data_IF_703597131937
#
_entry.id   IF_703597131937
#
_cell.length_a   1.000
_cell.length_b   1.000
_cell.length_c   1.000
_cell.angle_alpha   90.00
_cell.angle_beta   90.00
_cell.angle_gamma   90.00
#
_symmetry.space_group_name_H-M   'P 1'
#
loop_
_entity.id
_entity.type
_entity.pdbx_description
1 polymer ?
#
# COMPACT_ATOMS: atom_id res chain seq x y z
N UNK A 1 -17.47 -18.06 21.12
CA UNK A 1 -17.45 -16.21 21.52
C UNK A 1 -17.97 -15.68 19.56
N UNK A 2 -19.32 -15.10 19.67
CA UNK A 2 -19.42 -14.26 18.42
C UNK A 2 -18.33 -13.60 17.96
N UNK A 3 -17.85 -13.79 16.70
CA UNK A 3 -16.70 -13.15 16.23
C UNK A 3 -17.29 -11.48 16.03
N UNK A 4 -18.13 -11.46 15.69
CA UNK A 4 -18.83 -10.12 15.03
C UNK A 4 -19.20 -9.11 16.40
N UNK A 5 -19.51 -9.88 17.32
CA UNK A 5 -20.03 -8.92 18.55
C UNK A 5 -18.68 -8.76 19.34
N UNK A 6 -17.91 -9.53 19.39
CA UNK A 6 -16.10 -9.60 20.01
C UNK A 6 -15.30 -9.19 19.18
N UNK A 7 -15.42 -8.75 18.30
CA UNK A 7 -14.27 -8.27 17.29
C UNK A 7 -13.09 -7.52 17.80
N UNK A 8 -13.50 -6.50 18.34
CA UNK A 8 -12.96 -5.93 19.25
C UNK A 8 -11.98 -6.36 20.36
N UNK A 9 -12.52 -7.37 21.03
CA UNK A 9 -11.85 -7.85 22.15
C UNK A 9 -11.19 -8.83 21.59
N UNK A 10 -10.75 -9.91 20.52
CA UNK A 10 -10.24 -10.66 19.78
C UNK A 10 -9.54 -10.22 18.90
N UNK A 11 -9.14 -8.92 18.66
CA UNK A 11 -8.47 -8.42 18.15
C UNK A 11 -7.21 -7.38 18.48
N UNK A 12 -8.00 -7.09 20.03
CA UNK A 12 -7.19 -6.35 21.10
C UNK A 12 -6.24 -8.08 21.71
N UNK A 13 -6.47 -9.57 21.87
CA UNK A 13 -6.01 -10.52 22.03
C UNK A 13 -4.95 -10.81 21.05
N UNK A 14 -5.33 -10.63 19.92
CA UNK A 14 -3.90 -10.50 18.86
C UNK A 14 -3.19 -9.66 19.03
N UNK A 15 -3.35 -8.52 19.15
CA UNK A 15 -2.30 -7.52 19.44
C UNK A 15 -1.20 -7.68 20.67
N UNK A 16 -1.84 -8.18 21.85
CA UNK A 16 -1.22 -8.64 22.90
C UNK A 16 -0.29 -10.09 22.26
N UNK A 17 -0.69 -11.10 21.74
CA UNK A 17 -0.14 -12.27 21.28
C UNK A 17 1.25 -11.85 21.02
N UNK A 18 0.90 -11.01 19.60
CA UNK A 18 1.76 -10.85 18.34
C UNK A 18 2.48 -9.71 18.82
N UNK A 19 2.07 -8.90 19.67
CA UNK A 19 2.75 -7.49 20.55
C UNK A 19 2.23 -6.30 19.36
N UNK A 20 2.93 -5.14 19.95
CA UNK A 20 2.88 -3.86 19.56
C UNK A 20 4.24 -3.50 18.25
N UNK A 21 5.03 -4.57 17.98
CA UNK A 21 5.99 -4.57 16.74
C UNK A 21 5.66 -4.81 15.52
N UNK A 22 6.23 -4.17 14.00
CA UNK A 22 5.90 -4.67 13.11
C UNK A 22 6.42 -6.27 12.85
N UNK A 23 5.12 -6.90 12.11
CA UNK A 23 5.56 -8.51 11.86
C UNK A 23 6.55 -8.34 10.68
N UNK A 24 7.24 -8.87 10.57
CA UNK A 24 7.98 -9.38 8.92
C UNK A 24 9.19 -10.08 8.33
N UNK A 25 8.90 -11.17 9.73
CA UNK A 25 8.81 -12.63 9.08
C UNK A 25 7.93 -13.46 8.82
N UNK A 26 7.98 -14.09 7.31
CA UNK A 26 7.02 -14.92 6.89
C UNK A 26 6.51 -15.75 7.92
N UNK A 27 7.06 -16.65 8.65
CA UNK A 27 6.16 -17.53 9.58
C UNK A 27 5.15 -17.05 10.26
N UNK A 28 5.53 -15.85 10.92
CA UNK A 28 4.84 -15.02 11.35
C UNK A 28 3.54 -14.80 11.35
N UNK A 29 4.30 -14.26 9.79
CA UNK A 29 2.58 -13.41 9.57
C UNK A 29 1.91 -15.01 8.71
N UNK A 30 2.26 -16.24 8.87
CA UNK A 30 1.01 -17.18 8.28
C UNK A 30 0.71 -17.36 9.49
N UNK A 31 1.52 -17.50 10.48
CA UNK A 31 0.69 -17.95 12.60
C UNK A 31 -0.25 -16.51 12.69
N UNK A 32 -0.23 -15.43 12.32
CA UNK A 32 -1.09 -14.06 12.30
C UNK A 32 -2.18 -14.56 11.40
N UNK A 33 -2.11 -14.85 10.46
CA UNK A 33 -3.53 -15.17 9.20
C UNK A 33 -4.16 -16.35 10.12
N UNK A 34 -3.08 -17.66 10.22
CA UNK A 34 -4.13 -18.30 10.85
C UNK A 34 -4.76 -18.26 12.19
N UNK A 35 -4.23 -17.43 13.32
CA UNK A 35 -4.96 -17.52 14.22
C UNK A 35 -6.46 -16.17 13.94
N UNK A 36 -5.97 -15.16 12.95
CA UNK A 36 -7.31 -13.87 12.83
C UNK A 36 -7.71 -15.12 12.34
N UNK A 37 -7.91 -15.60 11.64
CA UNK A 37 -8.75 -16.37 10.64
C UNK A 37 -9.85 -17.29 11.91
N UNK A 38 -9.24 -18.10 12.82
CA UNK A 38 -9.50 -19.58 13.46
C UNK A 38 -10.46 -18.42 14.31
N UNK A 39 -9.72 -17.52 14.59
CA UNK A 39 -10.34 -16.46 16.18
C UNK A 39 -11.68 -15.81 15.38
N UNK A 40 -11.63 -14.98 14.45
CA UNK A 40 -12.74 -14.51 13.76
C UNK A 40 -13.82 -15.29 12.75
N UNK A 41 -13.46 -16.81 12.24
CA UNK A 41 -14.24 -17.33 11.11
C UNK A 41 -13.90 -16.84 9.98
N UNK A 42 -12.88 -15.80 9.96
CA UNK A 42 -13.28 -15.10 8.73
C UNK A 42 -13.88 -13.73 8.50
N UNK A 43 -14.60 -13.09 9.73
CA UNK A 43 -15.68 -12.22 10.02
C UNK A 43 -14.48 -10.92 10.29
N UNK A 44 -13.70 -10.34 9.30
CA UNK A 44 -13.31 -8.63 9.70
C UNK A 44 -13.45 -8.18 8.06
N UNK A 45 -13.06 -6.49 8.62
CA UNK A 45 -13.22 -5.73 7.91
C UNK A 45 -12.09 -5.10 6.93
N UNK A 46 -11.74 -5.84 5.77
CA UNK A 46 -10.54 -5.39 4.91
C UNK A 46 -10.82 -3.94 4.27
N UNK A 47 -10.10 -3.14 4.68
CA UNK A 47 -10.71 -1.92 3.93
C UNK A 47 -9.32 -1.59 3.34
N UNK A 48 -9.19 -0.92 1.96
CA UNK A 48 -8.89 -0.72 1.02
C UNK A 48 -8.48 1.41 1.05
N UNK A 49 -7.17 1.39 0.91
CA UNK A 49 -6.89 3.03 1.05
C UNK A 49 -7.32 3.78 -0.21
N UNK A 50 -7.32 2.98 -1.49
CA UNK A 50 -7.95 3.52 -2.56
C UNK A 50 -9.85 2.80 -3.23
N UNK A 51 -9.59 1.82 -3.05
CA UNK A 51 -10.54 0.78 -3.44
C UNK A 51 -11.95 1.01 -2.44
N UNK A 52 -12.66 -0.11 -2.63
CA UNK A 52 -14.15 -0.48 -2.03
C UNK A 52 -13.39 -1.30 -0.81
N UNK A 53 -14.22 -1.92 0.33
CA UNK A 53 -14.00 -2.81 1.00
C UNK A 53 -14.24 -4.37 1.37
N UNK A 54 -14.16 -5.32 1.95
CA UNK A 54 -14.59 -6.18 1.79
C UNK A 54 -14.89 -6.94 3.57
N UNK A 55 -15.65 -7.81 3.58
CA UNK A 55 -16.38 -8.10 5.07
C UNK A 55 -16.16 -9.14 5.50
N UNK A 56 -15.25 -9.58 4.82
CA UNK A 56 -15.02 -11.33 5.13
C UNK A 56 -13.67 -11.28 4.52
N UNK A 57 -12.69 -12.56 5.20
CA UNK A 57 -11.05 -13.23 4.60
C UNK A 57 -11.57 -14.37 4.84
N UNK A 58 -12.36 -15.24 3.63
CA UNK A 58 -12.71 -16.82 4.01
C UNK A 58 -11.49 -17.81 4.34
N UNK A 59 -10.21 -17.38 3.33
CA UNK A 59 -8.86 -18.25 3.32
C UNK A 59 -7.98 -17.34 3.55
N UNK A 60 -6.64 -17.85 3.46
CA UNK A 60 -5.55 -17.48 2.59
C UNK A 60 -4.61 -18.71 2.37
N UNK A 61 -3.21 -18.15 1.46
CA UNK A 61 -2.42 -18.78 1.28
C UNK A 61 -1.47 -17.73 1.22
N UNK A 62 -0.30 -18.61 1.33
CA UNK A 62 1.62 -18.06 1.08
C UNK A 62 2.23 -18.82 0.39
N UNK A 63 2.80 -18.24 -0.82
CA UNK A 63 3.80 -19.09 -1.38
C UNK A 63 5.26 -18.69 -0.69
N UNK A 64 5.66 -19.86 -0.41
CA UNK A 64 7.25 -19.76 1.00
C UNK A 64 7.85 -19.06 -0.19
N UNK A 65 8.25 -19.46 -1.65
CA UNK A 65 9.02 -18.82 -2.42
C UNK A 65 9.14 -17.41 -2.92
N UNK A 66 8.11 -17.26 -3.06
CA UNK A 66 7.42 -15.52 -3.76
C UNK A 66 7.45 -14.62 -2.57
N UNK A 67 7.05 -15.28 -1.34
CA UNK A 67 6.34 -14.21 -0.47
C UNK A 67 5.15 -13.33 -0.96
N UNK A 68 4.41 -14.33 -1.42
CA UNK A 68 3.11 -13.75 -2.12
C UNK A 68 2.19 -14.74 -1.11
N UNK A 69 1.11 -13.64 -0.62
CA UNK A 69 -0.04 -13.89 0.94
C UNK A 69 -0.98 -13.17 -0.41
N UNK A 70 -2.09 -14.13 -0.22
CA UNK A 70 -3.23 -14.51 -1.40
C UNK A 70 -4.30 -14.17 -0.63
N UNK A 71 -5.16 -13.47 -0.04
CA UNK A 71 -6.16 -13.24 0.81
C UNK A 71 -7.59 -13.52 0.03
N UNK A 72 -8.55 -14.57 0.29
CA UNK A 72 -9.74 -14.66 -0.40
C UNK A 72 -10.68 -14.15 0.10
N UNK A 73 -11.47 -13.61 -0.67
CA UNK A 73 -12.62 -13.08 -0.38
C UNK A 73 -14.09 -14.02 -0.34
N UNK A 74 -14.03 -14.51 -1.75
CA UNK A 74 -14.99 -15.36 -1.96
C UNK A 74 -14.42 -16.68 -3.24
N UNK A 75 -14.70 -18.12 -2.47
CA UNK A 75 -14.54 -19.22 -3.72
C UNK A 75 -15.59 -19.61 -3.37
N UNK A 76 -16.23 -20.13 -5.05
CA UNK A 76 -17.02 -20.30 -5.63
C UNK A 76 -16.68 -21.78 -6.38
N UNK A 77 -15.29 -22.10 -6.00
CA UNK A 77 -14.83 -23.48 -7.12
C UNK A 77 -15.31 -24.68 -6.88
N UNK A 78 -15.64 -24.61 -5.27
CA UNK A 78 -15.95 -26.00 -4.47
C UNK A 78 -17.38 -26.12 -3.91
N UNK A 79 -17.95 -25.17 -4.48
CA UNK A 79 -19.10 -25.13 -4.18
C UNK A 79 -20.50 -26.12 -4.95
N UNK A 80 -21.25 -26.76 -4.58
CA UNK A 80 -21.71 -27.22 -5.27
C UNK A 80 -23.07 -26.36 -5.58
N UNK A 81 -23.23 -25.83 -6.24
CA UNK A 81 -24.65 -25.12 -6.58
C UNK A 81 -25.20 -25.75 -8.04
N UNK A 82 -27.23 -25.82 -7.74
CA UNK A 82 -27.75 -26.15 -8.57
C UNK A 82 -27.56 -25.02 -10.02
N UNK A 83 -27.87 -25.02 -11.02
CA UNK A 83 -27.55 -24.07 -12.31
C UNK A 83 -28.27 -22.86 -12.15
N UNK A 84 -29.45 -22.30 -11.46
CA UNK A 84 -30.19 -21.92 -10.95
C UNK A 84 -29.40 -20.55 -9.92
N UNK A 85 -28.79 -21.37 -8.85
CA UNK A 85 -28.36 -20.71 -7.87
C UNK A 85 -27.10 -19.86 -8.56
N UNK A 86 -26.19 -20.66 -9.80
CA UNK A 86 -25.32 -20.32 -9.75
C UNK A 86 -25.45 -19.29 -10.86
N UNK A 87 -26.56 -19.34 -11.31
CA UNK A 87 -26.82 -18.26 -12.47
C UNK A 87 -26.95 -16.92 -11.53
N UNK A 88 -27.72 -17.25 -10.45
CA UNK A 88 -28.48 -15.66 -9.62
C UNK A 88 -26.81 -15.29 -9.25
N UNK A 89 -25.67 -15.70 -8.67
CA UNK A 89 -24.62 -15.91 -8.32
C UNK A 89 -23.94 -14.67 -9.18
N UNK A 90 -23.57 -15.72 -10.64
CA UNK A 90 -23.04 -14.66 -11.64
C UNK A 90 -23.88 -13.57 -11.89
N UNK A 91 -24.83 -13.33 -11.76
CA UNK A 91 -25.17 -12.04 -12.04
C UNK A 91 -24.21 -10.58 -10.85
N UNK A 92 -24.15 -11.27 -9.48
CA UNK A 92 -23.45 -10.31 -8.26
C UNK A 92 -22.15 -10.75 -8.61
N UNK A 93 -21.61 -12.00 -9.12
CA UNK A 93 -20.38 -12.87 -8.74
C UNK A 93 -19.66 -12.92 -9.90
N UNK A 94 -19.77 -12.86 -11.21
CA UNK A 94 -19.58 -13.22 -12.39
C UNK A 94 -18.06 -14.56 -12.41
N UNK A 95 -17.16 -14.17 -11.22
CA UNK A 95 -15.98 -14.97 -11.61
C UNK A 95 -16.43 -16.38 -10.05
N UNK A 96 -15.62 -17.42 -10.17
CA UNK A 96 -15.85 -18.52 -9.57
C UNK A 96 -14.30 -17.92 -8.23
N UNK A 97 -13.84 -16.73 -8.01
CA UNK A 97 -12.41 -16.93 -7.21
C UNK A 97 -12.51 -15.31 -7.27
N UNK A 98 -12.69 -14.52 -6.32
CA UNK A 98 -11.93 -13.21 -5.93
C UNK A 98 -11.24 -13.21 -4.60
N UNK A 99 -9.93 -12.21 -5.05
CA UNK A 99 -8.45 -12.74 -3.97
C UNK A 99 -8.07 -11.71 -4.09
N UNK A 100 -6.77 -11.10 -3.12
CA UNK A 100 -6.12 -10.16 -3.65
C UNK A 100 -4.50 -11.00 -3.27
N UNK A 101 -3.77 -10.10 -4.16
CA UNK A 101 -2.31 -11.09 -4.58
C UNK A 101 -1.71 -9.49 -3.71
N UNK A 102 -1.06 -10.07 -2.58
CA UNK A 102 0.47 -8.86 -2.11
C UNK A 102 1.48 -9.79 -1.90
N UNK A 103 2.77 -9.11 -2.38
CA UNK A 103 4.24 -9.28 -2.28
C UNK A 103 4.17 -9.03 -0.58
N UNK A 104 4.07 -10.03 0.33
CA UNK A 104 4.00 -9.10 1.66
C UNK A 104 5.26 -9.00 2.37
N UNK A 105 5.26 -7.82 2.81
CA UNK A 105 6.34 -7.04 3.76
C UNK A 105 6.26 -7.09 5.14
N UNK A 106 5.27 -6.65 5.43
CA UNK A 106 5.23 -6.62 7.07
C UNK A 106 3.17 -5.93 7.47
N UNK A 107 3.22 -6.89 8.56
CA UNK A 107 2.13 -6.05 9.34
C UNK A 107 2.45 -5.30 10.11
N UNK A 108 1.57 -4.24 10.56
CA UNK A 108 1.91 -2.93 11.99
C UNK A 108 0.81 -3.29 12.41
N UNK A 109 0.43 -3.64 13.89
CA UNK A 109 -0.52 -3.32 14.87
C UNK A 109 -0.45 -1.94 15.05
N UNK A 110 -1.83 -1.54 15.07
CA UNK A 110 -2.16 -0.18 15.38
C UNK A 110 -2.95 -0.43 17.21
N UNK A 111 -2.27 -0.08 18.41
CA UNK A 111 -3.11 -0.96 19.09
C UNK A 111 -3.65 0.25 20.27
N UNK A 112 -5.09 0.17 20.69
CA UNK A 112 -5.61 0.76 21.11
C UNK A 112 -6.32 0.41 22.57
N UNK A 113 -6.82 0.92 23.43
CA UNK A 113 -7.30 0.66 24.62
C UNK A 113 -7.93 -1.00 24.75
N UNK A 114 -9.52 -0.77 23.85
CA UNK A 114 -9.81 -1.83 24.06
C UNK A 114 -10.16 -2.89 22.65
N UNK A 115 -9.22 -2.31 21.67
CA UNK A 115 -9.02 -3.19 20.55
C UNK A 115 -7.65 -2.92 19.73
N UNK A 116 -7.35 -3.34 18.66
CA UNK A 116 -6.40 -3.30 17.55
C UNK A 116 -6.85 -3.13 16.01
N UNK A 117 -5.92 -2.65 15.33
CA UNK A 117 -6.19 -2.52 13.95
C UNK A 117 -5.01 -3.08 12.65
N UNK A 118 -5.17 -4.02 11.89
CA UNK A 118 -4.05 -4.36 11.58
C UNK A 118 -3.53 -3.90 10.14
N UNK A 119 -2.43 -2.75 10.26
CA UNK A 119 -2.25 -2.70 8.98
C UNK A 119 -1.32 -2.82 8.42
N UNK A 120 -1.76 -3.35 6.87
CA UNK A 120 -0.73 -4.29 5.90
C UNK A 120 0.02 -3.57 4.92
N UNK A 121 1.48 -4.02 4.78
CA UNK A 121 2.13 -3.17 3.65
C UNK A 121 2.91 -4.43 2.68
N UNK A 122 3.21 -4.10 1.64
CA UNK A 122 3.62 -5.43 0.72
C UNK A 122 4.98 -4.40 -0.29
N UNK A 123 5.21 -5.36 -1.12
CA UNK A 123 6.27 -4.98 -1.99
C UNK A 123 5.71 -4.91 -3.32
N UNK A 124 6.23 -4.06 -4.19
CA UNK A 124 5.73 -3.54 -5.26
C UNK A 124 6.64 -4.99 -6.63
N UNK A 125 5.46 -4.87 -7.35
CA UNK A 125 5.82 -6.17 -8.11
C UNK A 125 5.44 -4.89 -9.68
N UNK A 126 6.99 -5.44 -10.73
CA UNK A 126 6.25 -5.03 -12.09
C UNK A 126 5.27 -5.76 -13.20
N UNK A 127 4.50 -4.90 -13.55
CA UNK A 127 3.81 -5.88 -14.39
C UNK A 127 3.89 -7.14 -15.26
N UNK A 128 5.53 -7.02 -15.36
CA UNK A 128 6.39 -8.48 -16.05
C UNK A 128 6.25 -9.63 -14.62
N UNK A 129 6.37 -8.69 -13.86
CA UNK A 129 6.43 -10.26 -12.44
C UNK A 129 5.05 -10.47 -12.27
N UNK A 130 4.00 -9.42 -12.59
CA UNK A 130 2.73 -10.16 -11.86
C UNK A 130 2.39 -10.88 -12.97
N UNK A 131 2.64 -10.38 -14.40
CA UNK A 131 2.02 -11.68 -15.59
C UNK A 131 2.75 -13.09 -15.49
N UNK A 132 4.08 -13.27 -14.77
CA UNK A 132 4.76 -14.16 -14.81
C UNK A 132 4.50 -14.71 -13.58
N UNK A 133 3.69 -14.60 -12.72
CA UNK A 133 2.90 -15.10 -10.97
C UNK A 133 1.66 -15.90 -11.89
N UNK A 134 0.74 -15.07 -12.76
CA UNK A 134 -0.29 -15.47 -12.75
C UNK A 134 -0.77 -16.43 -14.04
N UNK A 135 -0.04 -16.09 -15.44
CA UNK A 135 0.00 -16.43 -16.66
C UNK A 135 0.15 -18.05 -17.01
N UNK A 136 -1.04 -18.41 -17.44
CA UNK A 136 -0.86 -20.14 -17.61
C UNK A 136 -0.62 -19.80 -18.86
N UNK A 137 0.23 -20.84 -19.50
CA UNK A 137 0.45 -21.21 -20.86
C UNK A 137 -1.17 -21.55 -21.55
N UNK A 138 -1.48 -21.51 -22.48
CA UNK A 138 -2.76 -21.62 -23.37
C UNK A 138 -4.39 -21.31 -22.54
N UNK A 139 -3.92 -20.58 -21.12
CA UNK A 139 -5.64 -19.28 -20.44
C UNK A 139 -5.38 -18.35 -21.07
N UNK A 140 -6.41 -18.13 -21.04
CA UNK A 140 -7.20 -17.02 -21.12
C UNK A 140 -6.61 -15.76 -20.21
N UNK A 141 -6.07 -14.89 -20.10
CA UNK A 141 -5.52 -14.02 -18.85
C UNK A 141 -5.65 -12.92 -19.69
N UNK A 142 -6.07 -11.74 -18.88
CA UNK A 142 -5.89 -10.56 -19.12
C UNK A 142 -5.24 -9.61 -17.90
N UNK A 143 -4.62 -8.02 -17.57
CA UNK A 143 -4.44 -7.63 -16.69
C UNK A 143 -4.33 -5.87 -17.14
N UNK A 144 -4.91 -5.00 -15.76
CA UNK A 144 -5.40 -3.97 -16.23
C UNK A 144 -5.41 -3.17 -15.12
N UNK A 145 -5.14 -1.83 -15.06
CA UNK A 145 -5.77 -0.87 -13.83
C UNK A 145 -6.47 -0.90 -13.59
N UNK A 146 -6.75 -0.88 -12.14
CA UNK A 146 -8.27 -1.18 -11.06
C UNK A 146 -8.09 0.06 -10.35
N UNK A 147 -7.37 0.03 -9.87
CA UNK A 147 -7.24 1.78 -8.86
C UNK A 147 -5.81 2.38 -8.68
N UNK A 148 -5.61 3.12 -8.02
CA UNK A 148 -4.35 3.98 -8.17
C UNK A 148 -3.04 2.66 -7.60
N UNK A 149 -3.87 1.89 -6.78
CA UNK A 149 -2.19 0.83 -6.05
C UNK A 149 -2.73 -0.70 -6.10
N UNK A 150 -3.31 -0.90 -7.28
CA UNK A 150 -3.82 -2.18 -7.87
C UNK A 150 -4.05 -2.51 -9.00
N UNK A 151 -3.38 -3.05 -9.33
CA UNK A 151 -3.82 -4.13 -11.05
C UNK A 151 -4.77 -5.41 -10.92
N UNK A 152 -5.68 -5.44 -11.53
CA UNK A 152 -6.54 -6.68 -11.47
C UNK A 152 -6.00 -7.43 -12.60
N UNK A 153 -5.62 -8.99 -12.25
CA UNK A 153 -6.00 -10.04 -13.01
C UNK A 153 -6.94 -10.72 -13.45
N UNK A 154 -7.44 -10.84 -14.75
CA UNK A 154 -7.97 -11.81 -14.62
C UNK A 154 -7.91 -13.16 -15.95
N UNK A 155 -8.09 -14.55 -15.25
CA UNK A 155 -7.62 -15.42 -16.15
C UNK A 155 -8.85 -16.76 -15.75
N UNK A 156 -8.41 -17.69 -16.64
CA UNK A 156 -9.49 -18.63 -16.56
C UNK A 156 -8.42 -19.68 -16.07
N UNK A 157 -8.37 -20.45 -15.49
CA UNK A 157 -8.00 -21.68 -14.63
C UNK A 157 -8.99 -22.82 -14.48
N UNK A 158 -8.63 -24.51 -15.33
CA UNK A 158 -9.84 -25.35 -15.17
C UNK A 158 -11.24 -24.89 -15.81
N UNK A 159 -11.06 -24.01 -17.04
CA UNK A 159 -12.00 -23.06 -17.34
C UNK A 159 -13.37 -22.17 -16.05
N UNK A 160 -12.95 -22.48 -14.86
CA UNK A 160 -13.10 -20.97 -14.23
C UNK A 160 -12.64 -19.97 -14.17
N UNK A 161 -13.49 -18.76 -13.64
CA UNK A 161 -12.70 -17.38 -14.37
C UNK A 161 -12.14 -17.15 -12.62
N UNK A 162 -11.16 -16.83 -12.46
CA UNK A 162 -10.51 -16.14 -11.00
C UNK A 162 -10.21 -14.24 -11.55
N UNK A 163 -11.02 -13.69 -10.27
CA UNK A 163 -10.62 -12.19 -10.38
C UNK A 163 -9.10 -12.13 -9.25
N UNK A 164 -8.24 -11.53 -9.22
CA UNK A 164 -7.43 -11.01 -8.80
C UNK A 164 -6.92 -9.34 -8.53
N UNK A 165 -7.04 -9.27 -8.06
CA UNK A 165 -6.31 -7.55 -7.45
C UNK A 165 -5.04 -7.36 -6.65
N UNK A 166 -3.80 -7.34 -7.50
CA UNK A 166 -2.64 -7.29 -7.43
C UNK A 166 -2.30 -6.07 -6.54
N UNK A 167 -1.50 -6.30 -5.61
CA UNK A 167 -0.93 -5.03 -4.60
C UNK A 167 0.36 -4.40 -5.16
N UNK A 168 0.52 -3.39 -6.14
CA UNK A 168 1.65 -3.04 -6.60
C UNK A 168 2.17 -1.58 -6.05
N UNK A 169 2.42 -1.26 -4.87
CA UNK A 169 2.80 -0.38 -4.18
C UNK A 169 3.32 -0.66 -3.25
N UNK A 170 4.65 0.11 -2.62
CA UNK A 170 5.70 -0.09 -1.20
C UNK A 170 4.33 0.82 -0.11
N UNK A 171 3.16 0.88 -0.28
CA UNK A 171 2.56 1.60 0.94
C UNK A 171 1.52 0.55 1.70
N UNK A 172 1.09 1.32 3.18
CA UNK A 172 0.10 0.62 3.72
C UNK A 172 -1.47 0.90 3.42
N UNK A 173 -1.94 0.62 2.60
CA UNK A 173 -2.97 0.33 1.76
C UNK A 173 -3.67 -0.54 2.27
N UNK A 174 -3.88 -1.24 3.14
CA UNK A 174 -4.98 -1.99 3.62
C UNK A 174 -4.97 -2.18 4.96
N UNK A 175 -6.00 -1.92 5.56
CA UNK A 175 -6.81 -2.13 6.91
C UNK A 175 -7.05 -3.27 7.19
N UNK A 176 -7.33 -4.44 8.12
CA UNK A 176 -7.56 -5.06 8.60
C UNK A 176 -8.40 -4.91 10.32
N UNK A 177 -9.69 -4.58 10.21
CA UNK A 177 -10.34 -4.06 11.00
C UNK A 177 -11.49 -5.04 11.94
N UNK A 178 -11.57 -5.04 12.99
CA UNK A 178 -12.68 -5.86 14.07
C UNK A 178 -14.13 -4.93 13.45
N UNK A 179 -14.81 -6.43 12.89
CA UNK A 179 -16.39 -5.83 12.72
C UNK A 179 -16.79 -5.37 13.93
N UNK A 180 -18.05 -4.77 13.73
CA UNK A 180 -18.53 -3.93 14.47
C UNK A 180 -17.60 -3.25 15.58
N UNK A 181 -16.49 -2.53 14.81
CA UNK A 181 -15.66 -1.90 15.72
C UNK A 181 -16.33 -0.18 15.65
N UNK A 182 -17.61 0.30 15.22
CA UNK A 182 -18.02 1.55 14.87
C UNK A 182 -17.01 2.39 14.10
N UNK A 183 -15.64 1.67 13.66
CA UNK A 183 -14.78 2.56 13.00
C UNK A 183 -15.81 2.30 11.35
N UNK A 184 -15.84 3.46 10.76
CA UNK A 184 -16.05 3.78 9.04
C UNK A 184 -15.30 3.62 8.37
N UNK A 185 -15.08 3.13 6.60
CA UNK A 185 -14.28 3.32 5.82
C UNK A 185 -13.43 4.54 6.23
N UNK A 186 -13.94 5.47 6.18
CA UNK A 186 -13.72 7.14 6.56
C UNK A 186 -12.39 7.16 7.01
N UNK A 187 -12.79 6.48 8.27
CA UNK A 187 -12.05 6.30 9.47
C UNK A 187 -10.71 6.09 9.31
N UNK A 188 -10.87 4.57 8.88
CA UNK A 188 -9.74 3.59 8.56
C UNK A 188 -9.07 3.98 7.10
N UNK A 189 -9.55 5.20 6.10
CA UNK A 189 -8.76 5.51 4.97
C UNK A 189 -8.01 6.93 5.73
N UNK A 190 -8.61 7.37 6.62
CA UNK A 190 -7.51 8.61 7.28
C UNK A 190 -6.32 7.58 7.97
N UNK A 191 -6.59 7.08 8.89
CA UNK A 191 -5.32 6.57 9.35
C UNK A 191 -4.64 5.89 8.68
N UNK A 192 -5.16 4.82 7.20
CA UNK A 192 -3.99 4.47 6.27
C UNK A 192 -3.07 5.87 5.57
N UNK A 193 -3.98 7.03 5.01
CA UNK A 193 -3.43 8.22 5.00
C UNK A 193 -2.24 8.95 6.03
N UNK A 194 -2.89 8.68 7.20
CA UNK A 194 -2.03 9.62 8.63
C UNK A 194 -0.78 8.72 8.55
N UNK A 195 -0.58 7.28 8.50
CA UNK A 195 -0.15 6.30 8.77
C UNK A 195 1.27 6.23 7.76
N UNK A 196 1.11 6.18 6.69
CA UNK A 196 2.00 6.64 5.47
C UNK A 196 2.55 7.83 5.81
N UNK A 197 1.77 8.84 5.54
CA UNK A 197 2.53 10.46 5.74
C UNK A 197 3.65 10.47 7.14
N UNK A 198 3.49 10.00 7.99
CA UNK A 198 3.58 9.71 9.55
C UNK A 198 5.28 9.09 8.62
N UNK A 199 5.33 7.62 8.71
CA UNK A 199 6.71 7.14 7.90
C UNK A 199 7.43 7.19 7.23
N UNK A 200 6.57 8.50 6.08
CA UNK A 200 7.21 9.34 4.99
C UNK A 200 8.00 10.43 5.97
N UNK A 201 7.29 11.14 6.65
CA UNK A 201 8.11 12.01 8.03
C UNK A 201 9.05 11.77 8.88
N UNK A 202 8.66 10.45 9.42
CA UNK A 202 10.41 9.91 10.18
C UNK A 202 11.24 9.60 8.95
N UNK A 203 10.81 8.64 7.82
CA UNK A 203 12.28 8.47 7.18
C UNK A 203 13.04 9.81 6.24
N UNK A 204 12.25 10.79 6.48
CA UNK A 204 12.94 12.48 5.48
C UNK A 204 13.57 12.66 6.82
N UNK A 205 13.20 12.98 7.86
CA UNK A 205 13.72 13.58 9.19
C UNK A 205 15.25 12.70 9.21
N UNK A 206 15.10 11.52 9.56
CA UNK A 206 16.11 10.86 9.57
C UNK A 206 17.30 10.82 8.02
N UNK A 207 16.75 11.28 6.98
CA UNK A 207 17.79 12.05 6.01
C UNK A 207 18.17 13.18 6.61
N UNK A 208 17.57 13.92 6.98
CA UNK A 208 17.86 15.20 7.16
C UNK A 208 18.99 15.42 8.28
N UNK A 209 18.59 14.36 9.09
CA UNK A 209 19.92 14.21 10.72
C UNK A 209 21.02 14.25 10.00
N UNK A 210 20.72 12.79 9.69
CA UNK A 210 22.22 11.67 8.34
C UNK A 210 22.77 13.04 8.02
N UNK A 211 22.37 13.60 6.89
CA UNK A 211 23.04 14.91 6.38
C UNK A 211 24.58 15.72 6.75
N UNK A 212 24.21 15.89 8.28
CA UNK A 212 24.55 16.69 9.19
C UNK A 212 26.01 15.40 9.67
N UNK A 213 25.90 14.76 9.73
CA UNK A 213 26.84 13.59 10.06
C UNK A 213 27.78 13.63 8.32
N UNK A 214 27.26 13.55 7.72
CA UNK A 214 28.35 13.31 6.13
C UNK A 214 29.31 14.52 5.96
N UNK A 215 30.47 13.85 5.74
CA UNK A 215 31.50 14.70 5.02
C UNK A 215 31.10 15.33 4.24
N UNK A 216 31.19 16.88 3.84
CA UNK A 216 31.06 17.98 2.90
C UNK A 216 31.74 17.39 1.21
N UNK A 217 32.75 17.04 1.69
CA UNK A 217 33.51 16.03 0.06
C UNK A 217 33.45 15.02 -0.47
N UNK A 218 32.11 14.38 0.87
CA UNK A 218 31.84 12.95 -0.20
C UNK A 218 30.21 13.12 -0.68
N UNK A 219 30.53 13.61 -2.12
CA UNK A 219 29.41 13.85 -2.93
C UNK A 219 28.69 12.52 -2.88
N UNK A 220 28.78 11.56 -3.20
CA UNK A 220 28.32 10.15 -3.43
C UNK A 220 27.30 9.95 -2.10
N UNK A 221 27.89 10.07 -1.00
CA UNK A 221 27.05 9.87 0.55
C UNK A 221 26.18 10.83 0.27
N UNK A 222 26.15 12.14 -0.01
CA UNK A 222 25.54 13.14 -0.08
C UNK A 222 24.23 12.82 -1.15
N UNK A 223 24.36 12.74 -2.37
CA UNK A 223 24.11 11.86 -3.11
C UNK A 223 22.60 10.92 -2.74
N UNK A 224 23.14 9.88 -2.28
CA UNK A 224 22.33 9.04 -1.79
C UNK A 224 21.70 9.65 -0.67
N UNK A 225 21.68 10.36 0.34
CA UNK A 225 20.65 10.86 0.82
C UNK A 225 19.77 11.49 0.12
N UNK A 226 19.59 12.56 -0.59
CA UNK A 226 19.11 13.22 -1.40
C UNK A 226 18.10 12.07 -2.07
N UNK A 227 19.11 11.46 -2.91
CA UNK A 227 18.22 10.65 -3.74
C UNK A 227 17.05 9.33 -2.61
N UNK A 228 17.04 9.33 -1.41
CA UNK A 228 16.40 8.83 -0.30
C UNK A 228 15.55 9.79 -0.06
N UNK A 229 15.37 11.18 -0.31
CA UNK A 229 14.49 12.33 0.40
C UNK A 229 13.57 12.39 -1.16
N UNK A 230 13.92 12.28 -2.24
CA UNK A 230 13.79 11.96 -3.42
C UNK A 230 12.65 10.95 -3.51
N UNK A 231 13.03 9.98 -3.33
CA UNK A 231 11.96 8.32 -2.86
C UNK A 231 10.94 9.17 -2.36
N UNK A 232 11.45 8.96 -1.10
CA UNK A 232 10.12 9.94 0.00
C UNK A 232 9.25 10.52 -0.74
N UNK A 233 9.97 11.65 -1.20
CA UNK A 233 8.59 12.95 -1.96
C UNK A 233 7.90 11.72 -2.89
N UNK A 234 8.32 11.39 -3.90
CA UNK A 234 7.57 9.98 -5.18
C UNK A 234 6.32 9.18 -4.02
N UNK A 235 6.82 9.23 -2.88
CA UNK A 235 5.69 8.48 -2.15
C UNK A 235 4.36 9.31 -1.86
N UNK A 236 4.93 10.37 -1.26
CA UNK A 236 4.02 11.20 -0.52
C UNK A 236 3.03 12.00 -1.58
N UNK A 237 3.78 12.22 -3.22
CA UNK A 237 2.61 12.35 -3.84
C UNK A 237 1.96 11.53 -4.65
N UNK A 238 2.26 10.08 -4.51
CA UNK A 238 1.50 9.21 -4.89
C UNK A 238 0.38 9.22 -3.81
N UNK A 239 0.63 9.33 -2.87
CA UNK A 239 -0.39 9.53 -1.46
C UNK A 239 -1.61 10.41 -1.74
N UNK A 240 -0.95 12.07 -1.96
CA UNK A 240 -1.94 13.09 -2.59
C UNK A 240 -2.63 12.76 -3.96
N UNK A 241 -2.20 12.36 -5.13
CA UNK A 241 -2.82 11.72 -6.09
C UNK A 241 -4.15 10.87 -5.70
N UNK A 242 -3.73 9.95 -5.09
CA UNK A 242 -4.91 9.40 -4.31
C UNK A 242 -5.99 9.79 -3.61
N UNK A 243 -5.52 10.93 -2.44
CA UNK A 243 -6.07 11.69 -1.57
C UNK A 243 -7.08 12.32 -1.83
N UNK A 244 -6.30 13.25 -3.31
CA UNK A 244 -7.53 14.33 -4.17
C UNK A 244 -7.94 14.07 -5.10
N UNK A 245 -8.01 12.59 -5.73
CA UNK A 245 -8.45 11.79 -6.64
C UNK A 245 -7.73 12.47 -8.02
N UNK A 246 -6.45 12.77 -8.28
CA UNK A 246 -6.11 13.63 -9.36
C UNK A 246 -5.52 11.75 -10.09
N UNK A 247 -6.85 12.21 -11.39
CA UNK A 247 -6.20 11.01 -12.68
C UNK A 247 -4.85 11.14 -13.01
N UNK A 248 -4.31 9.76 -13.10
CA UNK A 248 -2.81 10.10 -13.76
C UNK A 248 -3.27 8.77 -15.12
N UNK A 249 -2.53 9.43 -15.80
CA UNK A 249 -2.88 8.46 -17.29
C UNK A 249 -1.79 7.30 -17.16
N UNK A 250 -0.57 7.10 -16.48
CA UNK A 250 0.78 6.42 -16.58
C UNK A 250 0.14 5.13 -15.66
N UNK A 251 1.13 4.20 -15.89
CA UNK A 251 0.72 3.10 -15.03
C UNK A 251 1.53 3.30 -13.45
N UNK A 252 0.66 3.87 -12.22
CA UNK A 252 0.42 4.66 -11.44
C UNK A 252 1.60 4.05 -10.97
N UNK A 253 1.66 2.71 -10.18
CA UNK A 253 3.17 2.10 -9.75
C UNK A 253 4.85 2.86 -10.13
N UNK A 254 4.25 2.86 -11.16
CA UNK A 254 5.87 3.51 -11.94
C UNK A 254 5.79 4.61 -12.47
N UNK A 255 5.14 5.62 -12.25
CA UNK A 255 5.08 7.21 -12.36
C UNK A 255 6.74 7.86 -11.36
N UNK A 256 7.32 8.63 -12.16
CA UNK A 256 8.41 8.88 -11.36
C UNK A 256 7.85 10.59 -10.57
N UNK A 257 9.28 11.11 -10.33
CA UNK A 257 8.88 12.29 -9.90
C UNK A 257 8.70 13.64 -10.57
N UNK A 258 8.84 13.55 -11.56
CA UNK A 258 8.91 14.60 -12.50
C UNK A 258 7.61 14.63 -12.85
N UNK A 259 6.74 13.78 -13.28
CA UNK A 259 5.76 13.31 -14.10
C UNK A 259 4.42 13.89 -12.28
N UNK A 260 4.91 12.96 -11.28
CA UNK A 260 4.34 13.59 -9.93
C UNK A 260 3.70 14.74 -10.20
N UNK A 261 5.11 15.32 -9.94
CA UNK A 261 4.92 16.88 -9.41
C UNK A 261 4.11 17.57 -10.40
N UNK A 262 3.94 16.94 -11.92
CA UNK A 262 3.03 18.01 -12.57
C UNK A 262 1.67 17.72 -12.33
N UNK A 263 1.05 16.57 -12.04
CA UNK A 263 -0.14 16.02 -11.81
C UNK A 263 -0.67 16.57 -11.02
N UNK A 264 0.05 16.80 -9.48
CA UNK A 264 -0.03 17.52 -8.35
C UNK A 264 0.17 18.96 -8.34
N UNK A 265 1.34 19.67 -9.24
CA UNK A 265 0.83 20.85 -9.38
C UNK A 265 -0.62 21.63 -10.07
N UNK A 266 -1.26 20.58 -10.60
CA UNK A 266 -2.41 21.52 -11.25
C UNK A 266 -2.95 21.07 -10.13
N UNK A 267 -3.50 20.35 -9.09
CA UNK A 267 -4.10 20.06 -8.30
C UNK A 267 -3.83 21.50 -7.06
N UNK A 268 -3.01 22.24 -7.01
CA UNK A 268 -3.05 23.30 -6.24
C UNK A 268 -2.29 24.10 -6.39
N UNK A 269 -2.46 25.27 -5.90
CA UNK A 269 -2.19 27.32 -5.60
C UNK A 269 -0.92 27.13 -6.28
N UNK A 270 -0.35 28.59 -6.32
CA UNK A 270 0.60 29.11 -7.26
C UNK A 270 1.52 28.90 -6.35
N UNK A 271 1.58 28.92 -4.62
CA UNK A 271 2.78 29.44 -3.90
C UNK A 271 3.03 27.23 -3.59
N UNK A 272 2.47 26.38 -3.85
CA UNK A 272 2.93 25.22 -3.88
C UNK A 272 3.41 24.89 -5.08
N UNK A 273 3.06 25.61 -6.57
CA UNK A 273 3.69 25.74 -7.96
C UNK A 273 5.46 25.96 -7.71
N UNK A 274 5.34 27.22 -7.15
CA UNK A 274 6.44 28.08 -6.99
C UNK A 274 7.51 26.74 -5.85
N UNK A 275 6.93 26.63 -4.81
CA UNK A 275 7.84 25.65 -4.02
C UNK A 275 7.85 23.97 -4.98
N UNK A 276 7.14 23.88 -5.63
CA UNK A 276 7.69 22.26 -5.92
C UNK A 276 8.64 22.55 -7.66
N UNK A 277 8.63 23.82 -8.07
CA UNK A 277 9.33 24.05 -8.88
C UNK A 277 10.73 24.13 -8.44
N UNK A 278 11.16 24.58 -7.31
CA UNK A 278 12.23 24.87 -6.45
C UNK A 278 12.84 23.41 -5.97
N UNK A 279 12.13 22.72 -5.49
CA UNK A 279 12.18 21.44 -4.68
C UNK A 279 13.01 20.43 -6.39
N UNK A 280 11.89 20.80 -7.54
CA UNK A 280 12.29 19.71 -8.85
C UNK A 280 14.03 20.01 -9.23
N UNK A 281 14.02 21.55 -9.16
CA UNK A 281 15.42 21.88 -9.83
C UNK A 281 16.89 21.28 -8.67
N UNK A 282 16.26 21.37 -7.59
CA UNK A 282 17.28 20.67 -6.39
C UNK A 282 17.19 19.49 -6.66
N UNK A 283 16.46 18.61 -6.25
CA UNK A 283 16.75 17.50 -6.13
C UNK A 283 16.91 16.61 -7.68
N UNK A 284 16.98 17.23 -8.60
CA UNK A 284 17.19 17.00 -10.03
C UNK A 284 19.16 17.08 -10.10
N UNK A 285 19.07 17.97 -8.75
CA UNK A 285 21.43 18.08 -9.24
C UNK A 285 21.75 17.17 -8.41
N UNK A 286 20.97 15.99 -7.89
CA UNK A 286 21.72 14.86 -6.89
C UNK A 286 21.36 13.68 -7.55
N UNK A 287 20.33 13.62 -8.49
CA UNK A 287 19.86 12.36 -9.53
C UNK A 287 20.94 12.00 -10.32
N UNK A 288 22.14 12.82 -11.03
CA UNK A 288 22.58 12.61 -12.46
C UNK A 288 23.58 12.78 -11.69
N UNK A 289 24.73 11.85 -12.16
CA UNK A 289 26.41 12.06 -12.59
C UNK A 289 26.26 13.25 -13.68
N UNK A 290 26.48 14.62 -12.84
CA UNK A 290 26.57 15.64 -13.99
C UNK A 290 27.71 16.30 -13.98
N UNK A 291 28.88 15.95 -13.46
CA UNK A 291 29.79 16.60 -13.32
C UNK A 291 30.08 17.66 -12.50
N UNK A 292 28.71 18.56 -12.23
CA UNK A 292 28.92 19.63 -11.14
C UNK A 292 29.45 19.55 -9.87
N UNK A 293 29.90 20.49 -9.23
CA UNK A 293 30.47 20.39 -8.01
C UNK A 293 29.35 20.40 -7.22
N UNK A 294 28.86 19.67 -5.94
CA UNK A 294 27.36 19.32 -5.33
C UNK A 294 27.77 19.92 -4.00
N UNK A 295 27.06 21.34 -3.67
CA UNK A 295 27.23 21.61 -2.29
C UNK A 295 26.22 20.94 -1.62
N UNK A 296 27.00 20.73 -0.17
CA UNK A 296 25.96 20.10 0.90
C UNK A 296 25.00 20.70 1.51
N UNK A 297 25.11 22.63 1.48
CA UNK A 297 23.59 22.70 2.07
C UNK A 297 22.68 22.92 0.95
N UNK A 298 22.91 22.80 -0.03
CA UNK A 298 21.56 22.78 -1.54
C UNK A 298 20.79 21.25 -1.10
N UNK A 299 21.76 20.28 -0.38
CA UNK A 299 21.24 19.23 -0.27
C UNK A 299 20.53 18.97 0.49
N UNK A 300 21.19 20.01 2.05
CA UNK A 300 20.15 20.06 3.53
C UNK A 300 18.70 21.02 2.82
N UNK A 301 18.55 21.86 2.16
CA UNK A 301 17.32 22.37 1.43
C UNK A 301 16.63 21.58 0.64
N UNK A 302 17.17 21.00 0.29
CA UNK A 302 16.33 19.98 -0.61
C UNK A 302 15.58 19.27 0.14
N UNK A 303 16.40 18.39 1.16
CA UNK A 303 15.47 17.63 2.20
C UNK A 303 14.81 18.28 2.89
N UNK A 304 15.21 19.09 3.67
CA UNK A 304 13.87 20.32 4.56
C UNK A 304 12.98 20.65 3.29
N UNK A 305 12.84 20.79 2.11
CA UNK A 305 11.25 21.21 1.19
C UNK A 305 10.87 20.02 1.28
N UNK A 306 11.49 18.98 1.33
CA UNK A 306 10.49 17.52 1.33
C UNK A 306 9.97 17.55 2.46
N UNK A 307 10.47 17.64 3.63
CA UNK A 307 10.42 17.45 5.00
C UNK A 307 9.01 18.41 5.41
N UNK A 308 9.22 19.65 4.95
CA UNK A 308 7.95 20.79 5.31
C UNK A 308 6.97 20.22 4.16
N UNK A 309 7.29 20.34 2.91
CA UNK A 309 5.90 19.46 2.07
C UNK A 309 5.58 18.66 2.42
N UNK A 310 5.63 17.43 3.48
CA UNK A 310 5.40 16.30 3.78
C UNK A 310 4.49 16.84 5.15
N UNK A 311 5.15 17.33 5.34
CA UNK A 311 4.47 18.13 6.88
C UNK A 311 2.95 18.93 6.61
N UNK A 312 3.06 19.49 5.52
CA UNK A 312 2.04 20.45 5.17
C UNK A 312 0.62 19.38 4.41
N UNK A 313 1.03 18.24 3.96
CA UNK A 313 0.44 18.11 3.85
C UNK A 313 -0.51 16.65 4.64
N UNK A 314 0.77 16.59 5.82
CA UNK A 314 0.33 16.05 7.10
C UNK A 314 -1.10 16.59 7.35
N UNK A 315 -1.16 18.22 7.63
CA UNK A 315 -2.03 19.05 8.26
C UNK A 315 -3.58 18.46 7.39
N UNK A 316 -3.38 18.74 5.88
CA UNK A 316 -4.38 18.29 5.05
C UNK A 316 -5.49 16.96 5.41
N UNK A 317 -4.96 16.48 5.73
CA UNK A 317 -5.10 15.18 5.79
C UNK A 317 -6.44 15.15 7.07
N UNK A 318 -7.83 15.24 6.47
CA UNK A 318 -9.08 15.34 7.75
C UNK A 318 -9.84 14.53 8.09
#
# INVERSE_FOLDING_TARGET
MDPIKSGSVIFKSLSEKFGDKKITQLPEIVKFFSQLIEDTEGWVILDFLDTANWDKIEAFNIDDKSGILTLIWHDYRHIEESNEEKEMRQMIFPASLYSLGIAVNSIVPIVGEKSAVFLLNGFAKTEKEIKKLYRVEGSDFKLYDNSFFEKRVVRKVDNKWEVTDYHCTPIYSLAIIPKNSGLSSFDSKKLLYQYNIQEALKRVASVVDSLDQVDATDHDLICEKVNTARRVLELVLKIECCYRDIEVKENYSQVLLGPLLNYVKRARDDEFKTMFGKMAELLNEFSHDSGKEIEHEKAKIACMLVMAYTKLFQLEIK
#
